data_IF_415984131845
#
_entry.id   IF_415984131845
#
_cell.length_a   1.000
_cell.length_b   1.000
_cell.length_c   1.000
_cell.angle_alpha   90.00
_cell.angle_beta   90.00
_cell.angle_gamma   90.00
#
_symmetry.space_group_name_H-M   'P 1'
#
loop_
_entity.id
_entity.type
_entity.pdbx_description
1 polymer ?
#
# COMPACT_ATOMS: atom_id res chain seq x y z
N UNK A 1 14.77 40.20 -15.80
CA UNK A 1 14.25 38.90 -16.06
C UNK A 1 13.80 38.63 -14.69
N UNK A 2 12.56 38.44 -14.32
CA UNK A 2 12.65 37.22 -12.70
C UNK A 2 12.96 36.03 -13.09
N UNK A 3 14.26 35.13 -12.27
CA UNK A 3 14.35 33.88 -12.70
C UNK A 3 12.90 33.10 -12.45
N UNK A 4 13.07 31.91 -12.73
CA UNK A 4 11.77 31.25 -12.61
C UNK A 4 12.02 30.62 -11.65
N UNK A 5 10.74 30.08 -10.63
CA UNK A 5 10.90 29.18 -10.20
C UNK A 5 10.58 28.00 -10.00
N UNK A 6 11.73 27.29 -9.70
CA UNK A 6 12.02 25.76 -9.65
C UNK A 6 10.93 24.90 -8.59
N UNK A 7 10.74 24.46 -9.03
CA UNK A 7 9.62 23.35 -7.71
C UNK A 7 9.99 21.97 -8.41
N UNK A 8 10.01 21.08 -7.29
CA UNK A 8 10.44 19.63 -7.35
C UNK A 8 9.01 19.28 -6.50
N UNK A 9 8.25 18.26 -6.80
CA UNK A 9 7.45 17.69 -6.48
C UNK A 9 8.21 16.08 -6.43
N UNK A 10 8.38 15.41 -4.78
CA UNK A 10 8.79 14.12 -4.55
C UNK A 10 7.59 12.88 -4.00
N UNK A 11 7.26 12.24 -4.58
CA UNK A 11 6.21 10.91 -4.04
C UNK A 11 6.68 10.12 -3.52
N UNK A 12 6.91 9.87 -2.28
CA UNK A 12 7.31 8.51 -1.42
C UNK A 12 6.06 7.43 -1.75
N UNK A 13 6.21 6.41 -2.31
CA UNK A 13 5.29 5.45 -2.63
C UNK A 13 6.05 3.95 -1.38
N UNK A 14 5.55 3.99 -0.27
CA UNK A 14 6.05 2.83 1.04
C UNK A 14 4.68 2.40 1.04
N UNK A 15 4.88 1.11 1.59
CA UNK A 15 3.95 -0.15 2.54
C UNK A 15 4.79 -0.89 3.05
N UNK A 16 4.75 -1.42 4.12
CA UNK A 16 5.79 -2.58 5.09
C UNK A 16 5.57 -3.94 4.09
N UNK A 17 6.51 -4.66 4.50
CA UNK A 17 6.60 -5.91 3.84
C UNK A 17 5.32 -6.77 4.86
N UNK A 18 4.40 -7.39 3.94
CA UNK A 18 3.58 -8.13 4.50
C UNK A 18 3.48 -9.34 3.81
N UNK A 19 3.85 -9.93 3.34
CA UNK A 19 4.32 -11.38 2.28
C UNK A 19 5.30 -12.25 3.54
N UNK A 20 4.28 -13.37 4.06
CA UNK A 20 4.66 -14.46 4.63
C UNK A 20 5.20 -15.23 3.53
N UNK A 21 6.64 -15.70 3.77
CA UNK A 21 7.09 -16.40 2.67
C UNK A 21 7.15 -17.60 2.78
N UNK A 22 6.42 -18.17 4.20
CA UNK A 22 6.48 -19.48 4.57
C UNK A 22 4.88 -19.98 3.84
N UNK A 23 3.96 -19.26 4.13
CA UNK A 23 2.56 -19.52 3.92
C UNK A 23 2.11 -19.07 2.00
N UNK A 24 3.32 -17.93 2.08
CA UNK A 24 3.53 -17.54 0.55
C UNK A 24 1.83 -16.83 0.58
N UNK A 25 1.81 -16.30 1.40
CA UNK A 25 -0.38 -15.30 1.69
C UNK A 25 0.46 -13.65 2.28
N UNK A 26 -0.07 -12.98 2.03
CA UNK A 26 -0.42 -11.88 2.32
C UNK A 26 -1.11 -11.34 3.75
N UNK A 27 -0.72 -10.83 4.95
CA UNK A 27 -1.04 -11.09 6.02
C UNK A 27 -2.36 -9.57 5.57
N UNK A 28 -1.68 -8.65 4.77
CA UNK A 28 -2.51 -7.55 5.20
C UNK A 28 -2.73 -6.97 3.40
N UNK A 29 -4.22 -6.10 3.21
CA UNK A 29 -4.11 -5.96 1.81
C UNK A 29 -4.08 -4.57 1.01
N UNK A 30 -2.97 -4.07 1.72
CA UNK A 30 -2.88 -2.77 1.27
C UNK A 30 -2.57 -2.54 0.18
N UNK A 31 -1.00 -3.20 -0.18
CA UNK A 31 -0.36 -3.21 -1.46
C UNK A 31 -1.57 -3.54 -2.29
N UNK A 32 -2.58 -4.46 -2.18
CA UNK A 32 -3.14 -4.14 -3.46
C UNK A 32 -4.45 -3.14 -3.79
N UNK A 33 -4.78 -2.78 -2.01
CA UNK A 33 -5.69 -1.64 -1.82
C UNK A 33 -5.56 -0.55 -2.63
N UNK A 34 -4.16 -0.33 -2.31
CA UNK A 34 -3.54 1.00 -2.86
C UNK A 34 -3.06 0.81 -4.00
N UNK A 35 -2.69 -0.02 -4.69
CA UNK A 35 -2.69 -0.43 -6.13
C UNK A 35 -4.00 0.45 -6.84
N UNK A 36 -4.84 -0.30 -6.45
CA UNK A 36 -6.40 -0.06 -6.89
C UNK A 36 -6.96 1.07 -6.29
N UNK A 37 -6.07 1.77 -6.14
CA UNK A 37 -6.92 3.15 -5.67
C UNK A 37 -5.77 4.50 -6.14
N UNK A 38 -4.48 4.31 -5.58
CA UNK A 38 -3.57 5.71 -5.56
C UNK A 38 -2.20 5.60 -6.70
N UNK A 39 -1.76 4.22 -6.68
CA UNK A 39 -0.60 3.58 -7.28
C UNK A 39 -0.16 3.69 -8.37
N UNK A 40 -1.46 3.38 -9.28
CA UNK A 40 -1.55 3.43 -10.60
C UNK A 40 -2.31 4.89 -10.69
N UNK A 41 -3.37 5.50 -10.42
CA UNK A 41 -4.22 6.80 -10.86
C UNK A 41 -2.99 7.89 -10.43
N UNK A 42 -2.26 7.88 -9.81
CA UNK A 42 -1.44 9.32 -9.28
C UNK A 42 -0.46 9.05 -10.56
N UNK A 43 0.32 8.47 -10.74
CA UNK A 43 1.22 8.22 -12.26
C UNK A 43 0.13 8.77 -13.40
N UNK A 44 -0.52 8.10 -12.98
CA UNK A 44 -1.45 8.32 -15.00
C UNK A 44 -2.33 9.67 -15.15
N UNK A 45 -2.44 10.40 -13.89
CA UNK A 45 -2.80 11.97 -14.40
C UNK A 45 -1.54 12.31 -15.13
N UNK A 46 -0.14 12.45 -15.37
CA UNK A 46 0.61 12.38 -15.99
C UNK A 46 0.48 12.57 -17.69
N UNK A 47 -0.59 11.51 -17.74
CA UNK A 47 -1.04 11.96 -19.49
C UNK A 47 -1.75 12.76 -19.86
N UNK A 48 -2.43 13.76 -19.15
CA UNK A 48 -3.10 14.88 -19.38
C UNK A 48 -2.22 15.77 -19.30
N UNK A 49 -0.73 15.74 -18.56
CA UNK A 49 -0.39 16.93 -18.61
C UNK A 49 1.28 16.76 -19.08
N UNK A 50 1.27 16.88 -19.86
CA UNK A 50 2.71 16.18 -20.67
C UNK A 50 4.22 16.78 -20.19
N UNK A 51 3.83 18.27 -19.61
CA UNK A 51 4.53 19.22 -19.51
C UNK A 51 5.29 19.16 -18.39
N UNK A 52 4.32 18.67 -17.48
CA UNK A 52 4.66 18.07 -15.87
C UNK A 52 5.79 17.16 -15.30
N UNK A 53 6.31 17.48 -15.12
CA UNK A 53 7.72 16.40 -14.44
C UNK A 53 7.44 16.09 -13.01
N UNK A 54 8.06 15.12 -12.79
CA UNK A 54 7.85 14.31 -11.12
C UNK A 54 8.69 13.45 -10.95
N UNK A 55 9.05 13.54 -9.42
CA UNK A 55 9.78 12.45 -8.88
C UNK A 55 9.06 11.32 -8.62
N UNK A 56 9.24 10.27 -8.58
CA UNK A 56 8.85 9.27 -8.02
C UNK A 56 9.64 8.09 -6.78
N UNK A 57 9.59 8.32 -5.64
CA UNK A 57 9.98 6.87 -5.04
C UNK A 57 9.07 5.87 -4.83
N UNK A 58 9.86 4.82 -5.69
CA UNK A 58 9.15 3.49 -5.28
C UNK A 58 9.89 2.80 -3.99
N UNK A 59 9.11 2.49 -3.22
CA UNK A 59 10.45 1.64 -1.99
C UNK A 59 10.40 0.09 -2.25
N UNK A 60 11.93 -0.31 -2.49
CA UNK A 60 11.96 -2.25 -3.31
C UNK A 60 10.99 -3.11 -2.77
N UNK A 61 11.01 -3.30 -1.51
CA UNK A 61 9.80 -4.23 -0.71
C UNK A 61 8.48 -3.69 -1.35
N UNK A 62 7.74 -2.49 -1.56
CA UNK A 62 6.61 -2.47 -1.91
C UNK A 62 6.70 -2.84 -3.41
N UNK A 63 7.86 -2.52 -4.58
CA UNK A 63 7.75 -2.98 -5.93
C UNK A 63 7.36 -4.43 -6.00
N UNK A 64 8.63 -5.31 -4.93
CA UNK A 64 8.00 -6.84 -5.22
C UNK A 64 6.45 -7.20 -4.62
N UNK A 65 6.12 -6.39 -3.46
CA UNK A 65 5.10 -7.22 -3.44
C UNK A 65 3.96 -6.97 -4.13
N UNK A 66 4.04 -5.67 -5.14
CA UNK A 66 3.25 -5.13 -6.47
C UNK A 66 3.43 -6.57 -7.69
N UNK A 67 4.93 -6.70 -7.95
CA UNK A 67 4.99 -7.72 -8.64
C UNK A 67 4.66 -9.38 -8.40
N UNK A 68 4.87 -9.13 -7.03
CA UNK A 68 4.34 -10.47 -6.96
C UNK A 68 2.59 -10.86 -6.99
N UNK A 69 1.61 -9.85 -6.66
CA UNK A 69 0.09 -9.69 -6.94
C UNK A 69 0.01 -9.54 -8.55
N UNK A 70 1.05 -8.94 -9.24
CA UNK A 70 1.01 -8.94 -10.87
C UNK A 70 0.88 -10.07 -11.49
N UNK A 71 2.14 -11.02 -11.04
CA UNK A 71 2.43 -12.58 -11.34
C UNK A 71 1.41 -13.23 -10.86
N UNK A 72 0.60 -13.33 -10.14
CA UNK A 72 -0.11 -14.06 -9.50
C UNK A 72 0.32 -15.21 -8.37
N UNK A 73 -0.70 -16.23 -7.99
CA UNK A 73 0.00 -16.78 -7.19
C UNK A 73 -0.38 -16.88 -5.63
N UNK A 74 -0.36 -15.66 -5.05
CA UNK A 74 -0.31 -14.89 -4.14
C UNK A 74 -1.64 -13.97 -3.92
N UNK A 75 -2.35 -14.38 -2.20
CA UNK A 75 -3.23 -13.73 -2.01
C UNK A 75 -3.17 -12.60 -0.78
N UNK A 76 -4.36 -12.21 -0.36
CA UNK A 76 -4.51 -11.69 0.76
C UNK A 76 -5.49 -12.33 1.85
N UNK A 77 -5.60 -12.16 2.89
CA UNK A 77 -6.59 -13.06 3.68
C UNK A 77 -7.65 -12.10 3.90
N UNK A 78 -7.67 -10.96 3.74
CA UNK A 78 -8.73 -10.61 3.19
C UNK A 78 -9.49 -10.43 1.57
N UNK A 79 -9.26 -11.10 0.49
CA UNK A 79 -9.40 -11.11 -0.48
C UNK A 79 -9.97 -12.85 -0.49
N UNK A 80 -9.36 -13.53 0.35
CA UNK A 80 -9.65 -15.18 0.62
C UNK A 80 -10.87 -15.15 1.34
N UNK A 81 -10.92 -14.49 2.41
CA UNK A 81 -12.45 -14.38 3.45
C UNK A 81 -13.42 -13.64 2.15
N UNK A 82 -13.65 -12.19 1.82
CA UNK A 82 -14.45 -12.30 0.84
C UNK A 82 -14.84 -12.87 -0.49
N UNK A 83 -13.96 -14.26 -1.20
CA UNK A 83 -14.29 -15.11 -2.00
C UNK A 83 -14.84 -15.96 -1.45
N UNK A 84 -15.29 -16.53 0.00
CA UNK A 84 -16.14 -17.54 0.47
C UNK A 84 -17.03 -17.25 0.07
N UNK A 85 -18.39 -18.30 0.76
CA UNK A 85 -19.45 -17.96 0.69
C UNK A 85 -19.66 -17.59 2.01
N UNK A 86 -20.35 -16.66 2.54
CA UNK A 86 -20.33 -15.88 3.98
C UNK A 86 -21.45 -17.00 5.07
N UNK A 87 -21.92 -18.16 4.48
CA UNK A 87 -22.53 -19.51 5.66
C UNK A 87 -21.58 -20.93 5.71
N UNK A 88 -20.40 -20.52 5.20
CA UNK A 88 -18.70 -20.81 5.33
C UNK A 88 -17.96 -20.69 6.26
N UNK A 89 -18.58 -19.23 6.52
CA UNK A 89 -16.90 -18.70 7.64
C UNK A 89 -17.67 -19.06 9.06
N UNK A 90 -16.57 -19.48 10.10
CA UNK A 90 -16.27 -19.77 11.27
C UNK A 90 -16.50 -18.45 11.79
N UNK A 91 -16.86 -18.48 13.00
CA UNK A 91 -17.03 -17.56 14.13
C UNK A 91 -15.99 -16.56 13.82
N UNK A 92 -14.73 -16.88 14.36
CA UNK A 92 -13.32 -16.22 14.25
C UNK A 92 -13.22 -15.45 13.23
N UNK A 93 -13.32 -15.82 11.29
CA UNK A 93 -13.04 -15.45 10.58
C UNK A 93 -14.75 -14.11 10.40
N UNK A 94 -15.72 -14.43 10.86
CA UNK A 94 -16.56 -13.27 11.21
C UNK A 94 -16.24 -12.72 11.92
N UNK A 95 -15.83 -12.45 13.03
CA UNK A 95 -15.45 -11.77 13.88
C UNK A 95 -14.06 -11.00 13.18
N UNK A 96 -13.24 -11.42 12.85
CA UNK A 96 -11.89 -11.16 11.97
C UNK A 96 -12.85 -9.83 11.11
N UNK A 97 -13.90 -10.05 10.07
CA UNK A 97 -14.35 -9.34 8.88
C UNK A 97 -15.01 -7.84 9.58
N UNK A 98 -15.58 -8.18 10.78
CA UNK A 98 -16.46 -7.64 11.49
C UNK A 98 -15.48 -6.18 12.23
N UNK A 99 -14.32 -6.65 12.70
CA UNK A 99 -13.18 -5.68 13.33
C UNK A 99 -12.53 -5.24 12.32
N UNK A 100 -11.97 -6.00 11.10
CA UNK A 100 -10.92 -4.93 10.46
C UNK A 100 -11.66 -4.61 8.77
N UNK A 101 -12.54 -4.95 8.41
CA UNK A 101 -13.13 -4.54 7.26
C UNK A 101 -14.31 -3.53 7.36
N UNK A 102 -14.50 -3.28 8.62
CA UNK A 102 -14.82 -2.32 9.21
C UNK A 102 -14.53 -0.51 9.43
N UNK A 103 -13.76 0.03 8.22
CA UNK A 103 -12.74 1.21 8.63
C UNK A 103 -13.56 1.80 9.17
N UNK A 104 -13.18 3.18 9.85
CA UNK A 104 -13.63 4.62 10.79
C UNK A 104 -14.34 5.05 9.36
N UNK A 105 -15.60 5.63 10.49
CA UNK A 105 -16.87 6.57 9.86
C UNK A 105 -16.56 7.80 9.40
N UNK A 106 -15.45 8.26 9.56
CA UNK A 106 -14.77 9.17 9.37
C UNK A 106 -13.97 9.66 8.00
N UNK A 107 -13.56 8.03 7.47
CA UNK A 107 -13.61 7.96 6.15
C UNK A 107 -14.13 8.51 5.28
N UNK A 108 -13.56 9.55 4.21
CA UNK A 108 -14.35 10.17 3.26
C UNK A 108 -14.91 8.54 2.29
N UNK A 109 -14.42 7.56 1.98
CA UNK A 109 -15.08 6.77 0.94
C UNK A 109 -15.59 5.29 1.71
N UNK A 110 -15.65 5.54 2.97
CA UNK A 110 -16.62 5.07 3.96
C UNK A 110 -18.01 5.87 3.85
N UNK A 111 -17.93 7.23 4.21
CA UNK A 111 -18.95 8.24 4.07
C UNK A 111 -19.85 8.19 3.17
N UNK A 112 -18.73 8.66 1.81
CA UNK A 112 -19.82 8.58 0.72
C UNK A 112 -20.52 7.41 0.44
N UNK A 113 -20.49 6.17 1.03
CA UNK A 113 -21.71 5.30 0.56
C UNK A 113 -22.37 5.12 1.43
N UNK A 114 -23.79 4.98 2.13
CA UNK A 114 -24.59 4.97 3.05
C UNK A 114 -24.43 3.40 3.08
N UNK A 115 -24.97 2.80 2.34
CA UNK A 115 -24.85 1.47 2.89
C UNK A 115 -23.66 0.91 3.61
N UNK A 116 -22.18 0.98 3.26
CA UNK A 116 -20.75 0.84 4.25
C UNK A 116 -21.23 1.79 5.63
N UNK A 117 -21.29 3.08 5.62
CA UNK A 117 -21.28 3.71 6.56
C UNK A 117 -22.20 3.46 7.33
N UNK A 118 -23.83 2.78 6.91
CA UNK A 118 -24.26 2.24 7.75
C UNK A 118 -23.87 0.81 8.50
N UNK A 119 -23.02 0.34 7.89
CA UNK A 119 -22.25 -0.99 8.81
C UNK A 119 -21.22 -0.99 9.61
N UNK A 120 -20.45 -0.05 9.43
CA UNK A 120 -19.40 0.85 10.17
C UNK A 120 -20.20 1.48 11.56
N UNK A 121 -21.13 2.40 11.13
CA UNK A 121 -22.08 2.92 12.40
C UNK A 121 -22.19 1.74 13.37
N UNK A 122 -22.78 0.96 12.79
CA UNK A 122 -23.41 -0.40 13.71
C UNK A 122 -22.42 -1.01 14.66
N UNK A 123 -21.28 -1.08 13.87
CA UNK A 123 -20.02 -2.23 14.53
C UNK A 123 -19.61 -0.46 15.52
N UNK A 124 -19.21 0.35 15.33
CA UNK A 124 -18.88 1.58 16.41
C UNK A 124 -20.14 1.90 17.41
N UNK A 125 -20.95 1.97 17.17
CA UNK A 125 -22.27 1.85 17.97
C UNK A 125 -22.03 0.43 18.71
N UNK A 126 -21.75 -0.36 18.81
CA UNK A 126 -21.44 -1.68 19.60
C UNK A 126 -20.54 -1.96 20.27
N UNK A 127 -19.29 -0.93 20.63
CA UNK A 127 -18.86 -0.26 21.45
C UNK A 127 -17.55 -1.82 21.42
N UNK A 128 -16.73 -1.95 22.85
CA UNK A 128 -15.93 -2.94 22.63
C UNK A 128 -16.75 -4.02 22.97
N UNK A 129 -16.38 -5.33 21.95
CA UNK A 129 -16.80 -6.46 21.56
C UNK A 129 -15.99 -7.51 21.84
N UNK A 130 -16.09 -8.60 22.77
CA UNK A 130 -15.71 -9.78 22.76
C UNK A 130 -15.38 -10.43 21.12
N UNK A 131 -14.48 -11.48 20.74
CA UNK A 131 -14.53 -12.51 19.79
C UNK A 131 -16.04 -13.04 19.24
N UNK A 132 -16.37 -13.66 20.12
CA UNK A 132 -17.74 -13.92 19.91
C UNK A 132 -19.03 -13.01 19.92
N UNK A 133 -19.02 -12.17 20.04
CA UNK A 133 -19.13 -11.08 20.00
C UNK A 133 -19.66 -10.04 18.67
N UNK A 134 -18.50 -9.99 17.91
CA UNK A 134 -18.29 -9.89 17.04
C UNK A 134 -18.60 -10.66 15.84
N UNK A 135 -18.12 -12.04 15.96
CA UNK A 135 -18.98 -13.04 15.30
C UNK A 135 -20.44 -13.07 15.06
N UNK A 136 -21.12 -12.57 16.12
CA UNK A 136 -22.33 -12.26 16.09
C UNK A 136 -23.05 -10.95 15.33
N UNK A 137 -22.50 -10.11 15.36
CA UNK A 137 -22.94 -8.67 15.12
C UNK A 137 -23.60 -8.36 13.95
N UNK A 138 -22.99 -9.26 12.62
CA UNK A 138 -23.85 -9.11 11.68
C UNK A 138 -24.53 -10.42 11.22
N UNK A 139 -25.67 -9.64 10.34
CA UNK A 139 -26.31 -11.09 9.70
C UNK A 139 -25.20 -11.39 8.24
N UNK A 140 -25.65 -12.87 7.97
CA UNK A 140 -25.00 -13.14 6.44
C UNK A 140 -25.42 -12.18 5.11
N UNK A 141 -26.36 -11.81 5.09
CA UNK A 141 -27.00 -10.62 4.49
C UNK A 141 -25.90 -9.30 4.79
N UNK A 142 -25.85 -8.45 5.61
CA UNK A 142 -25.05 -7.52 5.87
C UNK A 142 -23.13 -8.05 5.83
N UNK A 143 -23.11 -9.43 6.63
CA UNK A 143 -21.86 -9.70 6.30
C UNK A 143 -21.04 -9.62 4.81
N UNK A 144 -21.98 -10.03 3.63
CA UNK A 144 -22.05 -10.09 2.51
C UNK A 144 -21.60 -8.18 2.02
N UNK A 145 -22.55 -7.42 2.30
CA UNK A 145 -22.68 -6.51 1.97
C UNK A 145 -21.31 -5.89 2.53
N UNK A 146 -20.56 -6.00 3.90
CA UNK A 146 -19.80 -5.59 4.03
C UNK A 146 -18.64 -5.81 3.36
N UNK A 147 -18.11 -7.35 3.03
CA UNK A 147 -17.38 -7.62 2.14
C UNK A 147 -16.85 -7.06 0.78
N UNK A 148 -18.14 -7.00 0.40
CA UNK A 148 -18.16 -6.20 -1.14
C UNK A 148 -17.89 -4.62 -0.99
N UNK A 149 -18.09 -3.97 -0.04
CA UNK A 149 -18.35 -2.23 -0.08
C UNK A 149 -17.11 -2.25 0.60
N UNK A 150 -16.20 -3.12 1.51
CA UNK A 150 -14.74 -2.90 1.70
C UNK A 150 -13.58 -2.74 0.73
N UNK A 151 -14.46 -3.58 -0.41
CA UNK A 151 -13.48 -3.76 -2.05
C UNK A 151 -13.41 -2.99 -2.58
N UNK A 152 -15.39 -2.82 -2.56
CA UNK A 152 -15.11 -1.43 -3.60
C UNK A 152 -15.44 -0.28 -3.53
N UNK A 153 -15.20 -0.03 -1.79
CA UNK A 153 -14.89 1.28 -1.77
C UNK A 153 -13.17 2.16 -1.72
N UNK A 154 -12.30 1.20 -2.05
CA UNK A 154 -11.27 1.39 -2.76
C UNK A 154 -11.12 1.66 -4.25
N UNK A 155 -11.82 1.72 -5.24
CA UNK A 155 -11.57 1.60 -6.50
C UNK A 155 -11.98 3.18 -6.68
N UNK A 156 -11.44 3.98 -7.25
CA UNK A 156 -11.65 5.28 -7.72
C UNK A 156 -12.68 5.59 -8.51
N UNK A 157 -13.51 7.00 -8.50
CA UNK A 157 -14.98 6.75 -9.11
C UNK A 157 -15.23 6.73 -10.61
N UNK A 158 -13.76 7.29 -11.25
CA UNK A 158 -12.98 7.19 -12.49
C UNK A 158 -13.03 5.76 -13.05
N UNK A 159 -12.65 4.56 -12.06
CA UNK A 159 -12.30 3.61 -12.56
C UNK A 159 -13.45 2.84 -12.56
N UNK A 160 -14.17 3.17 -11.39
CA UNK A 160 -15.69 2.76 -11.50
C UNK A 160 -16.84 2.95 -12.78
N UNK A 161 -16.69 4.74 -12.94
CA UNK A 161 -17.50 4.79 -14.42
C UNK A 161 -16.89 4.27 -15.73
N UNK A 162 -15.94 4.28 -15.49
CA UNK A 162 -15.21 3.47 -16.86
C UNK A 162 -15.71 1.94 -17.07
N UNK A 163 -16.24 1.23 -16.23
CA UNK A 163 -16.71 -0.07 -15.82
C UNK A 163 -18.22 -0.15 -15.35
N UNK A 164 -18.91 -0.94 -16.64
CA UNK A 164 -20.37 -1.04 -16.55
C UNK A 164 -20.76 -1.81 -15.64
N UNK A 165 -19.87 -2.91 -15.11
CA UNK A 165 -20.22 -4.35 -14.38
C UNK A 165 -19.92 -3.64 -12.53
N UNK A 166 -19.22 -2.83 -12.35
CA UNK A 166 -18.63 -2.25 -11.69
C UNK A 166 -19.90 -0.37 -10.67
N UNK A 167 -19.96 -0.30 -12.36
CA UNK A 167 -21.00 0.85 -12.15
C UNK A 167 -22.17 0.64 -11.67
N UNK A 168 -22.90 -0.96 -11.81
CA UNK A 168 -24.35 -1.32 -11.67
C UNK A 168 -23.95 -1.41 -10.03
N UNK A 169 -22.92 -2.08 -9.46
CA UNK A 169 -22.82 -2.68 -7.88
C UNK A 169 -23.10 -1.19 -6.97
N UNK A 170 -22.57 -0.20 -7.14
CA UNK A 170 -22.65 1.24 -6.39
C UNK A 170 -24.35 1.49 -6.19
N UNK A 171 -25.10 1.54 -7.17
CA UNK A 171 -26.59 1.47 -6.99
C UNK A 171 -27.43 0.70 -6.83
N UNK A 172 -26.72 -1.08 -6.90
CA UNK A 172 -27.52 -1.57 -6.20
C UNK A 172 -27.31 -1.83 -4.97
N UNK A 173 -25.79 -1.36 -3.95
CA UNK A 173 -25.71 -0.52 -3.08
C UNK A 173 -26.06 -1.93 -1.48
N UNK A 174 -26.67 -2.45 -1.80
CA UNK A 174 -26.98 -3.66 -0.54
C UNK A 174 -27.80 -4.69 -1.11
N UNK A 175 -27.87 -6.04 -0.47
CA UNK A 175 -28.73 -7.71 -0.99
C UNK A 175 -27.35 -7.81 -2.24
N UNK A 176 -25.80 -7.49 -1.59
CA UNK A 176 -25.20 -8.10 -3.07
C UNK A 176 -24.78 -9.74 -2.78
N UNK A 177 -24.72 -10.72 -3.33
CA UNK A 177 -24.48 -12.11 -3.70
C UNK A 177 -23.11 -12.53 -3.37
N UNK A 178 -22.69 -13.73 -3.67
CA UNK A 178 -21.22 -13.82 -3.29
C UNK A 178 -20.12 -14.14 -4.86
N UNK A 179 -21.65 -13.85 -5.96
CA UNK A 179 -21.14 -13.29 -7.31
C UNK A 179 -20.71 -11.94 -7.51
N UNK A 180 -21.12 -11.26 -6.78
CA UNK A 180 -20.45 -9.55 -6.69
C UNK A 180 -19.41 -9.37 -6.30
N UNK A 181 -18.54 -10.36 -5.73
CA UNK A 181 -16.77 -10.14 -5.23
C UNK A 181 -16.36 -9.75 -6.31
N UNK A 182 -16.60 -10.87 -7.30
CA UNK A 182 -15.82 -11.24 -8.20
C UNK A 182 -15.10 -10.09 -9.32
N UNK A 183 -16.09 -9.20 -9.57
CA UNK A 183 -16.05 -8.32 -10.30
C UNK A 183 -15.35 -7.45 -9.99
N UNK A 184 -15.57 -6.79 -8.72
CA UNK A 184 -14.46 -6.13 -7.65
C UNK A 184 -13.24 -6.57 -7.59
N UNK A 185 -12.99 -7.23 -7.47
CA UNK A 185 -11.81 -8.04 -6.81
C UNK A 185 -10.76 -7.96 -8.55
N UNK A 186 -11.56 -8.40 -9.32
CA UNK A 186 -10.81 -8.55 -10.83
C UNK A 186 -10.78 -7.00 -11.58
N UNK A 187 -11.61 -6.27 -10.84
CA UNK A 187 -11.09 -4.20 -11.35
C UNK A 187 -9.75 -3.96 -10.83
N UNK A 188 -9.58 -4.71 -9.05
CA UNK A 188 -8.45 -4.76 -8.40
C UNK A 188 -7.02 -4.96 -9.01
N UNK A 189 -7.21 -5.95 -9.26
CA UNK A 189 -5.97 -6.75 -10.36
C UNK A 189 -5.39 -5.69 -11.58
N UNK A 190 -6.81 -5.65 -12.36
CA UNK A 190 -6.76 -4.91 -13.55
C UNK A 190 -5.99 -3.04 -13.64
N UNK A 191 -6.15 -2.36 -12.29
CA UNK A 191 -5.70 -0.86 -12.11
C UNK A 191 -4.30 -1.82 -11.23
N UNK A 192 -4.04 -3.16 -10.48
CA UNK A 192 -2.72 -3.46 -9.93
C UNK A 192 -1.49 -3.47 -11.07
N UNK A 193 -2.47 -4.51 -11.82
CA UNK A 193 -1.19 -4.88 -13.16
C UNK A 193 -0.41 -3.76 -13.98
N UNK A 194 -1.53 -2.52 -13.72
CA UNK A 194 -0.55 -1.03 -14.54
C UNK A 194 0.11 -0.14 -14.19
N UNK A 195 -0.30 -0.63 -12.54
CA UNK A 195 0.98 -0.03 -11.76
C UNK A 195 2.46 0.11 -12.17
N UNK A 196 3.39 -0.82 -12.24
CA UNK A 196 4.87 -0.45 -12.51
C UNK A 196 4.53 -0.24 -14.20
N UNK A 197 3.97 -0.93 -15.25
CA UNK A 197 4.28 -0.37 -16.67
C UNK A 197 4.00 0.95 -16.51
N UNK A 198 2.88 1.49 -15.60
CA UNK A 198 2.97 2.96 -15.83
C UNK A 198 4.11 3.72 -15.50
N UNK A 199 5.03 3.80 -14.36
CA UNK A 199 5.86 4.27 -14.01
C UNK A 199 7.25 4.00 -14.30
N UNK A 200 7.36 2.80 -15.08
CA UNK A 200 8.26 2.68 -16.54
C UNK A 200 7.97 3.47 -17.75
N UNK A 201 6.64 3.13 -17.83
CA UNK A 201 6.25 4.59 -19.25
C UNK A 201 6.94 6.08 -19.16
N UNK A 202 6.37 6.70 -17.89
CA UNK A 202 6.66 7.77 -17.80
C UNK A 202 8.34 7.99 -17.59
N UNK A 203 8.82 7.80 -16.84
CA UNK A 203 10.64 7.49 -16.84
C UNK A 203 11.44 7.19 -17.99
N UNK A 204 10.59 6.46 -19.21
CA UNK A 204 11.30 6.06 -20.66
C UNK A 204 11.08 7.52 -21.64
N UNK A 205 9.52 7.55 -21.28
CA UNK A 205 9.30 9.03 -21.78
C UNK A 205 9.66 10.43 -21.32
N UNK A 206 10.67 10.41 -20.39
CA UNK A 206 11.19 11.67 -19.53
C UNK A 206 10.38 12.89 -18.57
N UNK A 207 9.30 11.67 -18.03
CA UNK A 207 8.32 13.03 -17.27
C UNK A 207 8.40 12.58 -15.69
N UNK A 208 9.07 11.31 -15.49
CA UNK A 208 8.96 11.27 -14.55
C UNK A 208 10.51 10.16 -13.84
N UNK A 209 11.15 11.07 -12.76
CA UNK A 209 12.21 10.47 -12.20
C UNK A 209 11.43 9.51 -10.93
N UNK A 210 12.37 7.65 -11.68
CA UNK A 210 12.34 7.22 -10.61
C UNK A 210 13.31 6.98 -9.55
N UNK A 211 13.27 7.62 -8.17
CA UNK A 211 14.16 7.23 -7.16
C UNK A 211 13.71 5.31 -6.54
N UNK A 212 14.97 5.20 -5.88
CA UNK A 212 15.00 4.42 -4.86
C UNK A 212 14.76 4.37 -3.49
N UNK A 213 14.87 3.23 -2.75
CA UNK A 213 14.91 3.29 -1.15
C UNK A 213 15.54 2.28 -0.91
N UNK A 214 16.83 2.12 0.64
CA UNK A 214 17.07 0.93 1.43
C UNK A 214 15.95 0.20 1.18
N UNK A 215 16.29 -1.47 0.74
CA UNK A 215 15.17 -2.62 0.59
C UNK A 215 13.65 -2.64 1.00
N UNK A 216 14.22 -2.84 2.68
CA UNK A 216 13.11 -3.05 3.51
C UNK A 216 12.83 -1.68 3.79
N UNK A 217 13.15 -0.53 3.75
CA UNK A 217 12.74 0.68 4.16
C UNK A 217 13.71 0.96 5.62
N UNK A 218 14.61 0.82 6.03
CA UNK A 218 15.12 0.36 7.33
C UNK A 218 15.04 1.96 7.72
N UNK A 219 15.69 2.70 8.81
CA UNK A 219 16.37 3.77 9.54
C UNK A 219 17.73 3.56 9.04
N UNK A 220 18.76 3.98 8.09
CA UNK A 220 19.48 3.42 8.11
C UNK A 220 21.12 4.22 8.75
N UNK A 221 20.62 5.30 9.41
CA UNK A 221 21.56 5.70 11.30
C UNK A 221 21.56 4.75 11.87
N UNK A 222 20.35 4.65 11.96
CA UNK A 222 20.18 3.77 13.44
C UNK A 222 20.74 2.67 13.44
N UNK A 223 20.34 1.51 12.24
CA UNK A 223 21.21 0.44 11.36
C UNK A 223 22.53 0.18 11.57
N UNK A 224 23.11 1.33 11.43
CA UNK A 224 24.64 1.73 11.10
C UNK A 224 25.50 1.54 12.56
N UNK A 225 24.96 2.47 13.67
CA UNK A 225 24.93 2.80 14.70
C UNK A 225 24.01 3.14 15.29
N UNK A 226 23.08 3.07 16.44
CA UNK A 226 22.32 3.21 17.29
C UNK A 226 22.56 4.49 18.14
N UNK A 227 23.95 4.23 18.02
CA UNK A 227 24.72 5.72 19.28
C UNK A 227 24.17 6.85 18.67
N UNK A 228 23.87 7.21 17.57
CA UNK A 228 23.68 8.05 16.43
C UNK A 228 22.43 8.72 17.27
N UNK A 229 21.43 8.43 17.97
CA UNK A 229 20.67 8.56 18.45
C UNK A 229 20.72 9.78 19.34
N UNK A 230 22.15 10.11 19.88
CA UNK A 230 22.05 10.61 20.66
C UNK A 230 22.54 12.13 20.56
N UNK A 231 22.58 12.05 18.94
CA UNK A 231 22.95 13.28 18.30
C UNK A 231 21.41 14.13 18.41
N UNK A 232 20.94 13.72 17.89
CA UNK A 232 19.04 14.23 18.31
C UNK A 232 18.57 14.22 19.61
N UNK A 233 19.18 13.46 20.32
CA UNK A 233 18.83 13.55 21.98
C UNK A 233 20.00 13.20 23.00
N UNK A 234 21.02 14.23 23.04
CA UNK A 234 22.19 13.63 23.98
C UNK A 234 21.58 12.85 25.18
N UNK A 235 20.44 13.16 26.16
CA UNK A 235 19.84 12.86 27.39
C UNK A 235 19.69 11.19 26.78
N UNK A 236 19.15 10.80 25.71
CA UNK A 236 18.67 9.55 25.84
C UNK A 236 19.06 8.33 26.15
N UNK A 237 18.57 7.70 26.84
CA UNK A 237 19.15 6.09 27.64
C UNK A 237 19.29 5.29 26.83
N UNK A 238 20.58 4.52 26.63
CA UNK A 238 20.92 3.45 25.18
C UNK A 238 20.62 2.42 26.03
N UNK A 239 20.12 1.38 25.14
CA UNK A 239 20.00 -0.18 25.57
C UNK A 239 21.58 -0.76 25.71
N UNK A 240 21.89 -1.92 27.12
CA UNK A 240 23.35 -2.28 27.27
C UNK A 240 23.77 -2.84 26.10
N UNK A 241 23.41 -3.23 25.23
CA UNK A 241 23.61 -4.04 23.99
C UNK A 241 23.57 -2.79 22.89
N UNK A 242 24.61 -2.49 22.32
CA UNK A 242 24.43 -1.67 21.45
C UNK A 242 24.06 -2.05 20.07
N UNK A 243 23.74 -1.70 18.88
CA UNK A 243 23.26 -2.10 17.48
C UNK A 243 24.05 -1.52 16.80
N UNK A 244 24.88 -1.98 16.11
CA UNK A 244 26.55 -0.93 15.16
C UNK A 244 26.42 -1.64 14.36
N UNK A 245 25.75 -1.86 13.40
CA UNK A 245 25.81 -3.03 11.62
C UNK A 245 25.89 -2.33 10.67
N UNK A 246 27.24 -0.94 10.33
CA UNK A 246 27.25 -0.90 8.86
C UNK A 246 27.08 -1.43 7.78
N UNK A 247 27.34 -2.60 8.04
CA UNK A 247 27.42 -3.72 6.68
C UNK A 247 25.88 -4.13 6.60
N UNK A 248 25.05 -3.79 7.24
CA UNK A 248 23.78 -4.07 6.91
C UNK A 248 22.92 -2.94 6.32
N UNK A 249 23.43 -1.91 6.80
CA UNK A 249 23.03 -0.51 6.13
C UNK A 249 23.50 -1.03 4.76
N UNK A 250 24.69 -0.80 3.96
CA UNK A 250 25.21 -1.04 3.18
C UNK A 250 24.32 -1.62 2.49
N UNK A 251 24.01 -3.20 2.67
CA UNK A 251 23.17 -4.48 2.06
C UNK A 251 22.22 -3.70 1.84
N UNK A 252 21.34 -3.51 2.46
CA UNK A 252 19.73 -2.99 2.28
C UNK A 252 20.04 -2.02 1.63
N UNK A 253 21.09 -1.07 1.49
CA UNK A 253 21.19 0.13 -0.05
C UNK A 253 21.80 -0.64 -0.87
N UNK A 254 22.81 -1.67 -1.04
CA UNK A 254 23.25 -2.37 -2.47
C UNK A 254 21.84 -3.27 -2.60
N UNK A 255 21.37 -3.70 -1.96
CA UNK A 255 20.13 -4.54 -2.80
C UNK A 255 18.52 -3.72 -3.02
N UNK A 256 18.67 -2.86 -2.72
CA UNK A 256 17.59 -1.89 -3.06
C UNK A 256 17.66 -1.12 -4.51
N UNK A 257 19.18 -0.53 -4.84
CA UNK A 257 19.37 -0.40 -5.82
C UNK A 257 19.45 -1.66 -7.35
N UNK A 258 19.73 -2.75 -6.99
CA UNK A 258 19.68 -3.74 -7.46
C UNK A 258 18.34 -3.86 -8.34
N UNK A 259 17.27 -4.05 -6.81
CA UNK A 259 16.09 -4.44 -6.62
C UNK A 259 15.26 -3.38 -8.26
N UNK A 260 15.73 -1.83 -7.53
CA UNK A 260 15.03 -0.68 -8.51
C UNK A 260 16.05 -1.13 -9.70
N UNK A 261 17.12 -1.72 -10.57
CA UNK A 261 17.43 -1.59 -11.66
C UNK A 261 17.01 -3.10 -12.41
N UNK A 262 16.80 -4.21 -11.22
CA UNK A 262 15.68 -5.62 -11.64
C UNK A 262 14.42 -5.12 -12.27
N UNK A 263 13.68 -4.37 -11.84
CA UNK A 263 12.47 -3.66 -12.12
C UNK A 263 12.01 -2.66 -12.99
N UNK A 264 12.87 -1.81 -12.96
CA UNK A 264 13.00 -0.53 -13.99
C UNK A 264 14.19 -0.66 -15.42
N UNK A 265 14.63 -1.43 -14.95
CA UNK A 265 16.34 -1.61 -16.08
C UNK A 265 17.28 -0.51 -16.03
N UNK A 266 17.03 0.52 -15.27
CA UNK A 266 17.81 1.34 -14.82
C UNK A 266 18.31 1.21 -13.84
N UNK A 267 19.61 2.14 -13.27
CA UNK A 267 20.20 2.02 -11.56
C UNK A 267 19.37 3.54 -11.22
N UNK A 268 18.73 3.58 -10.09
CA UNK A 268 18.30 4.76 -9.94
C UNK A 268 19.48 6.13 -9.69
N UNK A 269 19.08 7.38 -10.02
CA UNK A 269 20.18 8.41 -9.48
C UNK A 269 20.38 9.08 -8.81
N UNK A 270 18.83 8.45 -7.93
CA UNK A 270 18.77 8.77 -6.30
C UNK A 270 18.06 7.73 -4.86
N UNK A 271 18.10 8.20 -4.32
CA UNK A 271 17.58 7.79 -2.98
C UNK A 271 17.21 8.32 -2.17
N UNK A 272 15.83 8.01 -2.08
CA UNK A 272 15.04 8.47 -0.38
C UNK A 272 15.92 7.89 0.40
N UNK A 273 15.97 8.41 1.48
CA UNK A 273 16.36 7.84 2.77
C UNK A 273 14.74 7.48 3.51
N UNK A 274 14.88 6.76 4.15
CA UNK A 274 13.33 6.52 4.78
C UNK A 274 13.38 6.83 6.32
N UNK A 275 12.51 8.08 5.77
CA UNK A 275 11.89 8.92 7.27
C UNK A 275 12.51 10.50 6.90
N UNK A 276 13.00 10.34 5.60
CA UNK A 276 14.32 11.57 5.69
C UNK A 276 15.59 10.96 6.50
N UNK A 277 16.27 10.31 7.42
CA UNK A 277 16.45 10.54 8.18
C UNK A 277 17.78 10.02 7.64
N UNK A 278 19.07 11.24 7.91
CA UNK A 278 20.35 11.41 7.40
C UNK A 278 21.29 10.87 8.50
N UNK A 279 22.80 11.09 8.13
CA UNK A 279 23.35 11.00 9.21
C UNK A 279 24.86 11.10 7.78
N UNK A 280 25.97 11.45 8.64
CA UNK A 280 27.16 11.85 7.54
C UNK A 280 27.83 10.11 6.93
N UNK A 281 27.57 9.34 7.74
CA UNK A 281 27.84 7.95 7.55
C UNK A 281 27.23 7.52 6.49
N UNK A 282 25.88 7.74 6.48
CA UNK A 282 24.87 7.28 5.42
C UNK A 282 25.12 7.58 4.44
N UNK A 283 25.43 9.07 4.53
CA UNK A 283 25.68 9.97 3.40
C UNK A 283 26.82 9.61 2.39
N UNK A 284 27.86 9.44 3.30
CA UNK A 284 28.97 8.98 2.41
C UNK A 284 29.18 7.74 2.28
N UNK A 285 28.27 6.11 2.37
CA UNK A 285 27.91 5.02 1.87
C UNK A 285 27.23 5.23 0.62
N UNK A 286 26.12 6.04 0.61
CA UNK A 286 25.25 6.38 -0.20
C UNK A 286 25.95 6.79 -1.15
N UNK A 287 27.24 7.63 -0.85
CA UNK A 287 28.15 8.26 -2.12
C UNK A 287 29.57 7.27 -3.00
N UNK A 288 29.48 6.12 -2.20
CA UNK A 288 30.34 4.65 -2.33
C UNK A 288 29.56 4.01 -3.35
N UNK A 289 27.99 4.15 -3.01
CA UNK A 289 27.39 3.10 -4.06
C UNK A 289 26.91 3.91 -5.28
N UNK A 290 27.39 4.94 -5.88
CA UNK A 290 27.12 5.63 -7.08
C UNK A 290 26.83 4.39 -8.08
#
# INVERSE_FOLDING_TARGET
>A
MTRPLHVAFVWHMHQPYYKDDLSNSFLLPWVRLRAAKDYYKMPALLDSYPDLKQTFNLVPALVEQIQDYADGGVEDVYMELARRPVSELSADERAFIARWMTESSQIRRVRQYPRYLELVRKREQAGPLTAAGLATLFSDAELRDLLVWFNLSWIGPEAIEGNPEIAELVPKGRFFSDADVEPVLRLQFELLRKVLPKYRELEERGQAELITSPYYHPILPLIADLGIARVARPDLKMPRAMFTHADDAAEQLRLGLEAHRRHFGRRPRGVWPPEAAVSDDVVRLAADHR
#
